data_IF_796447187450
#
_entry.id   IF_796447187450
#
_cell.length_a   1.000
_cell.length_b   1.000
_cell.length_c   1.000
_cell.angle_alpha   90.00
_cell.angle_beta   90.00
_cell.angle_gamma   90.00
#
_symmetry.space_group_name_H-M   'P 1'
#
loop_
_entity.id
_entity.type
_entity.pdbx_description
1 polymer ?
#
# COMPACT_ATOMS: atom_id res chain seq x y z
N UNK A 1 11.19 -27.19 -66.50
CA UNK A 1 11.77 -26.98 -65.28
C UNK A 1 12.69 -25.28 -65.46
N UNK A 2 12.23 -24.75 -64.37
CA UNK A 2 12.83 -23.61 -63.98
C UNK A 2 12.48 -23.54 -62.22
N UNK A 3 13.78 -23.87 -61.41
CA UNK A 3 13.52 -23.44 -59.96
C UNK A 3 13.46 -22.09 -60.00
N UNK A 4 13.03 -20.56 -59.09
CA UNK A 4 12.90 -19.98 -58.61
C UNK A 4 13.09 -19.85 -57.02
N UNK A 5 13.82 -20.03 -56.04
CA UNK A 5 13.77 -20.19 -54.55
C UNK A 5 13.66 -19.07 -54.37
N UNK A 6 13.20 -18.65 -53.11
CA UNK A 6 12.66 -17.76 -52.04
C UNK A 6 13.88 -16.89 -51.69
N UNK A 7 13.59 -15.79 -51.73
CA UNK A 7 13.74 -15.88 -50.14
C UNK A 7 12.56 -15.24 -49.27
N UNK A 8 12.27 -15.88 -48.31
CA UNK A 8 10.74 -15.01 -47.02
C UNK A 8 11.95 -13.97 -46.37
N UNK A 9 11.20 -13.13 -46.41
CA UNK A 9 11.44 -11.75 -45.90
C UNK A 9 10.39 -11.86 -44.26
N UNK A 10 11.81 -12.04 -43.47
CA UNK A 10 11.68 -12.34 -42.15
C UNK A 10 10.70 -11.08 -41.45
N UNK A 11 9.98 -10.76 -41.20
CA UNK A 11 9.50 -9.40 -40.70
C UNK A 11 9.91 -9.86 -39.02
N UNK A 12 10.77 -8.90 -38.92
CA UNK A 12 11.56 -9.03 -37.37
C UNK A 12 10.32 -7.89 -36.94
N UNK A 13 9.38 -8.98 -36.10
CA UNK A 13 8.44 -8.06 -34.82
C UNK A 13 9.30 -7.86 -34.25
N UNK A 14 9.48 -6.01 -34.16
CA UNK A 14 10.03 -5.54 -32.94
C UNK A 14 9.14 -5.21 -31.53
N UNK A 15 8.54 -6.36 -31.10
CA UNK A 15 8.05 -6.09 -29.88
C UNK A 15 8.49 -5.24 -28.25
N UNK A 16 8.66 -4.05 -28.95
CA UNK A 16 9.03 -3.43 -27.81
C UNK A 16 7.90 -3.68 -26.46
N UNK A 17 9.03 -3.83 -25.35
CA UNK A 17 8.86 -4.19 -24.45
C UNK A 17 8.60 -2.93 -23.76
N UNK A 18 7.74 -2.42 -23.59
CA UNK A 18 7.21 -1.30 -22.59
C UNK A 18 6.62 -1.72 -21.57
N UNK A 19 7.74 -2.48 -20.38
CA UNK A 19 7.53 -2.77 -18.90
C UNK A 19 7.50 -1.41 -18.09
N UNK A 20 6.33 -0.80 -18.13
CA UNK A 20 6.46 0.15 -17.19
C UNK A 20 6.72 -0.37 -15.69
N UNK A 21 7.96 -0.03 -15.39
CA UNK A 21 7.86 -0.03 -13.53
C UNK A 21 7.09 0.86 -12.71
N UNK A 22 6.02 0.41 -12.61
CA UNK A 22 5.26 1.11 -11.23
C UNK A 22 5.92 0.94 -10.26
N UNK A 23 6.93 1.11 -10.21
CA UNK A 23 7.62 1.16 -8.46
C UNK A 23 7.15 2.26 -7.65
N UNK A 24 6.00 3.04 -7.81
CA UNK A 24 5.32 4.33 -7.25
C UNK A 24 4.16 3.55 -6.60
N UNK A 25 3.72 3.03 -7.21
CA UNK A 25 1.86 2.51 -7.12
C UNK A 25 2.48 1.04 -5.83
N UNK A 26 3.56 0.39 -5.82
CA UNK A 26 3.82 -0.87 -4.83
C UNK A 26 3.92 0.04 -3.74
N UNK A 27 5.26 0.72 -3.65
CA UNK A 27 5.02 1.65 -1.62
C UNK A 27 4.24 2.20 -1.27
N UNK A 28 3.50 3.25 -2.36
CA UNK A 28 2.25 3.21 -2.01
C UNK A 28 1.51 2.50 -1.01
N UNK A 29 1.13 1.51 -1.89
CA UNK A 29 -0.17 0.23 -1.78
C UNK A 29 0.50 -0.08 0.01
N UNK A 30 1.88 -0.14 -0.29
CA UNK A 30 2.50 -1.01 1.13
C UNK A 30 2.90 -0.18 2.38
N UNK A 31 2.79 1.73 2.40
CA UNK A 31 2.80 2.12 3.17
C UNK A 31 1.32 2.28 3.92
N UNK A 32 0.39 2.19 2.93
CA UNK A 32 -1.35 2.08 2.98
C UNK A 32 -1.67 0.67 3.75
N UNK A 33 -1.13 -0.20 3.61
CA UNK A 33 -0.95 -1.38 4.56
C UNK A 33 -0.95 -1.09 5.85
N UNK A 34 0.77 -0.89 5.83
CA UNK A 34 1.35 -0.40 6.87
C UNK A 34 -0.06 0.03 8.27
N UNK A 35 -0.12 1.09 7.44
CA UNK A 35 -1.02 2.64 8.48
C UNK A 35 -1.95 1.69 9.12
N UNK A 36 -2.73 0.91 7.71
CA UNK A 36 -4.49 0.48 7.85
C UNK A 36 -4.15 -0.74 9.02
N UNK A 37 -2.99 -1.48 8.84
CA UNK A 37 -2.36 -2.22 10.38
C UNK A 37 -2.39 -1.58 11.44
N UNK A 38 -1.59 -0.66 11.72
CA UNK A 38 -1.40 0.00 13.07
C UNK A 38 -3.15 -0.03 13.04
N UNK A 39 -3.90 0.91 12.34
CA UNK A 39 -5.30 1.11 12.53
C UNK A 39 -6.16 0.31 13.56
N UNK A 40 -5.94 -1.09 12.88
CA UNK A 40 -6.44 -2.50 12.92
C UNK A 40 -5.95 -2.87 14.89
N UNK A 41 -5.26 -2.88 14.94
CA UNK A 41 -3.99 -2.48 15.97
C UNK A 41 -5.08 -1.59 17.17
N UNK A 42 -4.88 -0.79 17.29
CA UNK A 42 -5.41 0.22 18.03
C UNK A 42 -7.19 0.24 17.91
N UNK A 43 -7.83 -0.01 16.71
CA UNK A 43 -9.41 -0.50 17.16
C UNK A 43 -9.51 -1.81 18.27
N UNK A 44 -8.65 -3.02 18.01
CA UNK A 44 -8.55 -3.81 18.74
C UNK A 44 -8.31 -3.07 20.14
N UNK A 45 -7.25 -2.57 20.52
CA UNK A 45 -7.11 -2.10 21.68
C UNK A 45 -7.98 -0.84 22.31
N UNK A 46 -8.98 -0.45 21.80
CA UNK A 46 -10.08 0.34 22.36
C UNK A 46 -9.33 1.81 22.05
N UNK A 47 -8.20 1.86 21.45
CA UNK A 47 -7.66 3.35 20.66
C UNK A 47 -8.63 4.32 20.33
N UNK A 48 -9.65 4.84 20.37
CA UNK A 48 -9.78 5.17 19.28
C UNK A 48 -9.50 6.70 18.99
N UNK A 49 -8.76 7.51 20.02
CA UNK A 49 -7.87 8.41 19.14
C UNK A 49 -7.12 7.97 18.24
N UNK A 50 -6.06 7.05 18.38
CA UNK A 50 -5.12 6.97 17.42
C UNK A 50 -5.61 6.59 16.25
N UNK A 51 -6.80 5.65 16.50
CA UNK A 51 -7.63 4.95 15.20
C UNK A 51 -8.68 6.39 14.21
N UNK A 52 -8.71 7.57 14.94
CA UNK A 52 -9.37 8.70 14.39
C UNK A 52 -8.01 9.14 13.62
N UNK A 53 -7.26 9.77 14.25
CA UNK A 53 -6.12 10.14 13.64
C UNK A 53 -5.35 9.04 12.31
N UNK A 54 -5.28 8.09 12.51
CA UNK A 54 -5.10 7.35 11.22
C UNK A 54 -5.78 7.54 9.74
N UNK A 55 -7.20 8.02 10.02
CA UNK A 55 -8.13 7.82 9.27
C UNK A 55 -7.84 9.44 8.68
N UNK A 56 -7.68 10.15 9.73
CA UNK A 56 -7.74 11.55 9.35
C UNK A 56 -5.68 11.54 8.44
N UNK A 57 -5.12 11.10 8.51
CA UNK A 57 -3.66 10.68 7.87
C UNK A 57 -4.36 10.21 6.43
N UNK A 58 -4.76 9.52 6.18
CA UNK A 58 -5.45 8.70 4.83
C UNK A 58 -5.96 9.90 3.93
N UNK A 59 -6.80 10.31 4.83
CA UNK A 59 -7.74 11.49 4.33
C UNK A 59 -6.63 12.62 3.44
N UNK A 60 -5.87 12.97 4.60
CA UNK A 60 -5.10 14.03 4.16
C UNK A 60 -3.52 13.41 3.22
N UNK A 61 -3.49 12.41 3.16
CA UNK A 61 -1.97 12.30 2.64
C UNK A 61 -2.19 11.34 1.22
N UNK A 62 -3.05 10.41 1.40
CA UNK A 62 -3.21 10.00 0.01
C UNK A 62 -3.74 10.33 -1.13
N UNK A 63 -3.84 9.88 -2.49
CA UNK A 63 -5.04 10.01 -3.58
C UNK A 63 -6.40 9.76 -2.82
N UNK A 64 -7.41 10.43 -3.42
CA UNK A 64 -8.65 10.01 -3.07
C UNK A 64 -9.33 9.43 -4.34
N UNK A 65 -8.23 8.01 -4.10
CA UNK A 65 -8.72 6.76 -4.98
C UNK A 65 -9.36 5.74 -4.53
N UNK A 66 -10.37 5.41 -5.02
CA UNK A 66 -11.54 4.18 -4.23
C UNK A 66 -10.57 3.05 -3.59
N UNK A 67 -9.65 2.32 -4.71
CA UNK A 67 -8.53 1.42 -4.35
C UNK A 67 -7.96 1.42 -3.52
N UNK A 68 -7.75 2.74 -3.08
CA UNK A 68 -6.47 2.93 -2.23
C UNK A 68 -7.34 3.16 -0.39
N UNK A 69 -8.29 3.35 -0.70
CA UNK A 69 -9.25 3.72 0.68
C UNK A 69 -9.32 2.24 0.48
N UNK A 70 -10.31 1.00 0.02
CA UNK A 70 -10.21 -0.33 0.36
C UNK A 70 -9.19 -0.88 0.69
N UNK A 71 -7.47 -0.75 0.25
CA UNK A 71 -6.76 -1.30 0.86
C UNK A 71 -6.32 -1.00 2.06
N UNK A 72 -7.07 0.39 2.74
CA UNK A 72 -6.43 0.22 4.26
C UNK A 72 -7.47 -0.13 4.84
N UNK A 73 -8.71 0.14 4.70
CA UNK A 73 -9.82 -0.54 5.29
C UNK A 73 -9.70 -2.30 5.48
N UNK A 74 -9.17 -3.03 4.70
CA UNK A 74 -8.56 -4.41 4.16
C UNK A 74 -7.65 -4.44 5.61
N UNK A 75 -6.48 -3.90 4.96
CA UNK A 75 -5.63 -3.91 5.98
C UNK A 75 -5.59 -3.88 7.62
N UNK A 76 -6.75 -2.60 7.55
CA UNK A 76 -7.21 -2.69 9.55
C UNK A 76 -8.05 -3.75 9.81
N UNK A 77 -9.05 -4.36 8.69
CA UNK A 77 -10.21 -5.45 9.28
C UNK A 77 -9.24 -6.51 9.01
N UNK A 78 -7.76 -7.22 8.60
CA UNK A 78 -7.05 -8.38 8.61
C UNK A 78 -6.38 -7.91 9.61
N UNK A 79 -5.65 -7.15 10.31
CA UNK A 79 -5.23 -6.57 11.91
C UNK A 79 -5.92 -6.69 12.96
N UNK A 80 -7.20 -6.15 13.18
CA UNK A 80 -8.14 -6.12 14.07
C UNK A 80 -8.35 -7.54 14.27
N UNK A 81 -8.79 -8.47 13.02
CA UNK A 81 -8.99 -10.29 13.60
C UNK A 81 -7.79 -10.27 14.09
N UNK A 82 -6.80 -10.57 13.42
CA UNK A 82 -5.34 -11.36 13.92
C UNK A 82 -4.81 -11.15 14.94
N UNK A 83 -5.11 -9.31 15.31
CA UNK A 83 -4.45 -9.52 16.84
C UNK A 83 -5.38 -9.33 17.68
N UNK A 84 -6.70 -9.10 17.79
CA UNK A 84 -7.74 -9.34 18.44
C UNK A 84 -7.74 -10.92 18.71
N UNK A 85 -7.44 -11.89 18.05
CA UNK A 85 -7.26 -13.13 18.61
C UNK A 85 -5.96 -13.66 18.97
N UNK A 86 -4.92 -12.89 18.88
CA UNK A 86 -3.94 -13.41 19.42
C UNK A 86 -3.10 -13.27 21.28
N UNK A 87 -4.56 -12.69 21.94
CA UNK A 87 -4.08 -12.73 23.21
C UNK A 87 -3.72 -11.87 23.85
N UNK A 88 -2.66 -10.93 22.86
CA UNK A 88 -1.27 -10.02 23.05
C UNK A 88 -1.76 -8.69 24.00
N UNK A 89 -0.69 -8.16 25.05
CA UNK A 89 -1.18 -7.42 25.67
C UNK A 89 -1.31 -5.89 24.61
N UNK A 90 -2.08 -5.20 24.55
CA UNK A 90 -2.38 -4.00 24.11
C UNK A 90 -1.04 -3.11 23.94
N UNK A 91 0.24 -2.38 22.84
CA UNK A 91 0.71 -1.43 23.18
C UNK A 91 0.42 -0.61 23.96
N UNK A 92 1.47 -0.09 24.54
CA UNK A 92 1.39 1.31 25.06
C UNK A 92 0.88 2.38 24.28
N UNK A 93 0.29 3.54 24.60
CA UNK A 93 -0.27 4.21 23.73
C UNK A 93 0.84 5.39 23.35
N UNK A 94 1.34 5.72 23.89
CA UNK A 94 2.72 6.43 23.15
C UNK A 94 3.96 5.75 22.38
N UNK A 95 3.81 4.74 22.70
CA UNK A 95 4.62 3.74 21.53
C UNK A 95 3.87 3.51 20.56
N UNK A 96 2.65 3.54 20.51
CA UNK A 96 1.79 3.06 19.59
C UNK A 96 1.36 4.42 18.47
N UNK A 97 1.02 5.70 18.91
CA UNK A 97 1.47 7.17 18.23
C UNK A 97 2.91 6.95 17.83
N UNK A 98 4.12 6.73 18.53
CA UNK A 98 5.15 6.73 17.84
C UNK A 98 5.63 5.76 16.14
N UNK A 99 5.15 4.79 16.22
CA UNK A 99 4.52 4.13 14.91
C UNK A 99 3.80 4.52 14.41
N UNK A 100 2.55 5.06 14.40
CA UNK A 100 1.73 5.95 13.37
C UNK A 100 1.91 7.24 13.13
N UNK A 101 3.32 7.40 13.76
CA UNK A 101 4.13 8.96 13.39
C UNK A 101 4.99 8.20 12.16
N UNK A 102 5.86 7.31 12.13
CA UNK A 102 6.55 7.15 11.30
C UNK A 102 6.01 6.16 10.11
N UNK A 103 5.04 5.30 10.33
CA UNK A 103 3.89 5.55 9.53
C UNK A 103 3.59 6.21 8.08
N UNK A 104 3.25 7.40 9.01
CA UNK A 104 2.73 9.02 8.36
C UNK A 104 3.80 9.20 7.66
N UNK A 105 5.12 8.83 8.36
CA UNK A 105 6.31 9.75 7.12
C UNK A 105 6.44 9.24 6.28
N UNK A 106 6.40 7.67 6.12
CA UNK A 106 6.64 6.71 5.05
C UNK A 106 5.63 7.12 3.99
N UNK A 107 4.39 7.49 4.48
CA UNK A 107 3.32 7.18 3.35
C UNK A 107 3.43 8.72 2.89
N UNK A 108 3.57 9.82 3.34
CA UNK A 108 4.05 10.76 2.89
C UNK A 108 4.97 10.93 1.62
N UNK A 109 5.76 10.75 1.76
CA UNK A 109 6.92 10.45 1.06
C UNK A 109 6.56 9.35 -0.17
N UNK A 110 6.06 8.25 0.02
CA UNK A 110 4.97 7.42 -1.12
C UNK A 110 4.48 8.24 -1.87
N UNK A 111 3.50 9.06 -1.33
CA UNK A 111 2.55 10.27 -1.79
C UNK A 111 2.73 10.85 -2.62
N UNK A 112 4.39 11.27 -2.49
CA UNK A 112 5.06 12.17 -3.08
C UNK A 112 4.58 13.46 -2.44
N UNK A 113 4.31 13.40 -1.00
CA UNK A 113 4.40 14.69 -0.54
C UNK A 113 5.61 15.07 0.40
N UNK A 114 6.01 15.93 0.81
CA UNK A 114 7.45 16.62 1.38
C UNK A 114 7.42 15.92 2.96
N UNK A 115 8.07 15.13 3.50
CA UNK A 115 8.05 14.91 4.86
C UNK A 115 8.12 16.33 5.62
#
# INVERSE_FOLDING_TARGET
MMMRKLPWLTALFIASLAGSVQAGDDGLQQAVSELGSLNGVALACKQNALAARMREIMVDTVPKERSVGEQFEQATNASFLAFGSTGQPCPDGKALAEQVDRARDKLRQQAGKAS
#
